data_IF_106141552969
#
_entry.id   IF_106141552969
#
_cell.length_a   1.000
_cell.length_b   1.000
_cell.length_c   1.000
_cell.angle_alpha   90.00
_cell.angle_beta   90.00
_cell.angle_gamma   90.00
#
_symmetry.space_group_name_H-M   'P 1'
#
loop_
_entity.id
_entity.type
_entity.pdbx_description
1 polymer ?
#
# COMPACT_ATOMS: atom_id res chain seq x y z
N UNK A 1 -31.65 -18.45 -39.97
CA UNK A 1 -30.84 -16.91 -39.39
C UNK A 1 -30.30 -16.79 -37.68
N UNK A 2 -31.53 -16.74 -37.19
CA UNK A 2 -31.93 -16.49 -35.79
C UNK A 2 -31.18 -17.29 -34.58
N UNK A 3 -31.14 -18.76 -35.35
CA UNK A 3 -30.49 -19.72 -33.91
C UNK A 3 -28.62 -19.02 -34.37
N UNK A 4 -28.20 -19.24 -34.90
CA UNK A 4 -26.79 -18.89 -35.13
C UNK A 4 -26.33 -17.62 -34.20
N UNK A 5 -26.93 -16.34 -34.11
CA UNK A 5 -27.21 -15.21 -33.50
C UNK A 5 -27.33 -15.51 -31.60
N UNK A 6 -27.94 -16.52 -31.00
CA UNK A 6 -28.34 -16.68 -29.51
C UNK A 6 -27.13 -17.41 -29.31
N UNK A 7 -26.98 -18.70 -30.33
CA UNK A 7 -26.00 -19.36 -29.66
C UNK A 7 -24.32 -18.37 -29.34
N UNK A 8 -24.17 -17.47 -29.91
CA UNK A 8 -23.04 -16.88 -30.10
C UNK A 8 -23.09 -15.92 -28.66
N UNK A 9 -24.34 -15.40 -28.47
CA UNK A 9 -24.70 -14.37 -27.41
C UNK A 9 -24.83 -15.00 -26.27
N UNK A 10 -24.97 -16.93 -26.04
CA UNK A 10 -24.96 -17.49 -25.12
C UNK A 10 -23.34 -17.45 -24.61
N UNK A 11 -22.50 -18.02 -25.93
CA UNK A 11 -21.29 -17.64 -25.17
C UNK A 11 -20.58 -16.74 -24.81
N UNK A 12 -20.65 -15.64 -25.49
CA UNK A 12 -20.26 -14.35 -25.03
C UNK A 12 -20.46 -14.19 -23.75
N UNK A 13 -21.51 -14.31 -22.97
CA UNK A 13 -22.45 -14.23 -21.62
C UNK A 13 -21.71 -15.60 -20.86
N UNK A 14 -21.36 -16.65 -21.06
CA UNK A 14 -20.74 -17.53 -20.36
C UNK A 14 -19.14 -16.89 -20.24
N UNK A 15 -18.42 -16.70 -21.10
CA UNK A 15 -16.81 -16.45 -21.23
C UNK A 15 -17.09 -14.97 -19.98
N UNK A 16 -17.39 -14.09 -19.94
CA UNK A 16 -17.66 -13.41 -19.60
C UNK A 16 -17.75 -12.98 -17.75
N UNK A 17 -18.86 -14.44 -17.65
CA UNK A 17 -18.82 -14.65 -16.24
C UNK A 17 -17.78 -15.66 -15.39
N UNK A 18 -17.07 -16.28 -16.70
CA UNK A 18 -15.83 -17.36 -16.50
C UNK A 18 -15.08 -16.14 -16.11
N UNK A 19 -14.74 -15.08 -16.55
CA UNK A 19 -13.55 -14.16 -16.83
C UNK A 19 -13.78 -13.13 -14.90
N UNK A 20 -15.27 -12.75 -14.73
CA UNK A 20 -15.80 -12.40 -13.32
C UNK A 20 -15.26 -13.02 -12.53
N UNK A 21 -15.23 -14.64 -11.97
CA UNK A 21 -15.16 -15.40 -11.32
C UNK A 21 -13.97 -15.55 -11.35
N UNK A 22 -12.58 -15.64 -11.91
CA UNK A 22 -11.57 -16.01 -12.00
C UNK A 22 -10.89 -14.43 -10.99
N UNK A 23 -11.62 -13.37 -11.42
CA UNK A 23 -10.98 -12.08 -11.47
C UNK A 23 -11.33 -12.24 -9.33
N UNK A 24 -12.48 -12.59 -9.40
CA UNK A 24 -13.10 -12.92 -7.76
C UNK A 24 -12.48 -13.84 -7.28
N UNK A 25 -11.58 -15.21 -7.88
CA UNK A 25 -10.97 -15.78 -7.18
C UNK A 25 -10.11 -15.65 -6.59
N UNK A 26 -9.28 -14.36 -7.80
CA UNK A 26 -7.78 -14.05 -7.80
C UNK A 26 -7.92 -12.77 -6.33
N UNK A 27 -8.62 -12.08 -6.36
CA UNK A 27 -8.85 -10.69 -5.45
C UNK A 27 -9.17 -11.60 -4.05
N UNK A 28 -9.81 -12.91 -3.72
CA UNK A 28 -10.36 -13.87 -2.83
C UNK A 28 -8.89 -14.51 -2.60
N UNK A 29 -8.06 -15.15 -3.00
CA UNK A 29 -6.90 -15.63 -3.02
C UNK A 29 -5.50 -14.38 -2.26
N UNK A 30 -5.86 -13.35 -2.75
CA UNK A 30 -4.77 -12.18 -2.39
C UNK A 30 -5.44 -11.60 -0.95
N UNK A 31 -6.13 -11.90 -0.75
CA UNK A 31 -6.86 -11.15 0.90
C UNK A 31 -6.64 -12.78 2.03
N UNK A 32 -6.65 -14.02 1.64
CA UNK A 32 -6.52 -14.68 2.29
C UNK A 32 -4.75 -14.50 2.46
N UNK A 33 -3.86 -13.94 2.10
CA UNK A 33 -2.26 -14.30 2.36
C UNK A 33 -1.53 -15.31 2.67
N UNK A 34 -2.07 -16.66 1.44
CA UNK A 34 -1.40 -17.68 0.98
C UNK A 34 -0.95 -17.65 0.04
N UNK A 35 1.07 -17.20 0.50
CA UNK A 35 2.20 -17.15 -0.41
C UNK A 35 2.17 -19.05 -1.02
N UNK A 36 1.77 -19.23 -1.72
CA UNK A 36 2.72 -20.33 -2.60
C UNK A 36 2.70 -19.47 -4.04
N UNK A 37 4.26 -19.61 -4.47
CA UNK A 37 4.61 -19.62 -5.70
C UNK A 37 3.80 -20.89 -6.97
N UNK A 38 3.73 -21.75 -6.17
CA UNK A 38 2.96 -23.14 -7.13
C UNK A 38 1.91 -22.69 -7.50
N UNK A 39 0.71 -22.36 -6.63
CA UNK A 39 -0.65 -21.75 -7.19
C UNK A 39 -0.23 -20.00 -7.75
N UNK A 40 0.49 -19.50 -7.98
CA UNK A 40 0.25 -18.31 -8.26
C UNK A 40 1.05 -18.48 -10.37
N UNK A 41 1.97 -19.21 -9.98
CA UNK A 41 2.14 -20.39 -11.44
C UNK A 41 1.04 -21.26 -12.26
N UNK A 42 0.33 -21.34 -11.32
CA UNK A 42 -1.23 -22.45 -11.47
C UNK A 42 -2.11 -21.45 -12.63
N UNK A 43 -2.03 -20.38 -11.47
CA UNK A 43 -3.19 -19.13 -11.93
C UNK A 43 -2.66 -18.42 -13.80
N UNK A 44 -1.39 -18.02 -13.33
CA UNK A 44 -0.87 -17.49 -14.77
C UNK A 44 -0.57 -17.86 -15.89
N UNK A 45 -0.69 -19.94 -15.31
CA UNK A 45 -0.95 -20.66 -16.44
C UNK A 45 -2.52 -21.25 -17.08
N UNK A 46 -3.57 -21.01 -16.27
CA UNK A 46 -4.68 -20.92 -16.38
C UNK A 46 -5.55 -19.38 -16.99
N UNK A 47 -4.81 -18.19 -16.73
CA UNK A 47 -5.21 -17.22 -17.39
C UNK A 47 -4.51 -17.26 -18.51
N UNK A 48 -3.33 -17.39 -19.27
CA UNK A 48 -2.42 -17.89 -20.19
C UNK A 48 -3.82 -18.54 -21.01
N UNK A 49 -4.08 -20.12 -20.91
CA UNK A 49 -5.30 -21.02 -21.50
C UNK A 49 -6.39 -20.32 -21.96
N UNK A 50 -7.19 -19.21 -20.96
CA UNK A 50 -8.33 -18.49 -20.97
C UNK A 50 -8.33 -17.53 -22.12
N UNK A 51 -6.91 -16.97 -22.23
CA UNK A 51 -6.56 -15.55 -23.13
C UNK A 51 -6.45 -16.20 -24.74
N UNK A 52 -5.39 -17.80 -24.86
CA UNK A 52 -5.57 -18.43 -25.58
C UNK A 52 -6.96 -18.89 -26.67
N UNK A 53 -7.80 -19.37 -25.78
CA UNK A 53 -9.03 -19.56 -26.04
C UNK A 53 -10.44 -18.44 -26.66
N UNK A 54 -9.35 -17.52 -26.20
CA UNK A 54 -10.48 -15.90 -26.31
C UNK A 54 -9.72 -15.56 -27.72
N UNK A 55 -8.74 -16.12 -28.34
CA UNK A 55 -8.57 -15.54 -29.48
C UNK A 55 -8.69 -15.69 -30.93
N UNK A 56 -9.51 -17.05 -30.59
CA UNK A 56 -10.74 -16.76 -31.69
C UNK A 56 -12.50 -16.10 -31.40
N UNK A 57 -12.34 -15.75 -30.36
CA UNK A 57 -13.27 -15.11 -30.67
C UNK A 57 -13.25 -13.16 -31.10
N UNK A 58 -13.48 -13.13 -32.29
CA UNK A 58 -13.27 -11.94 -32.61
C UNK A 58 -14.35 -11.07 -31.77
N UNK A 59 -13.04 -10.05 -30.98
CA UNK A 59 -14.03 -8.62 -30.81
C UNK A 59 -12.54 -7.86 -29.97
N UNK A 60 -12.91 -6.74 -30.96
CA UNK A 60 -11.16 -5.53 -30.74
C UNK A 60 -11.12 -5.58 -29.28
N UNK A 61 -10.02 -6.45 -28.37
CA UNK A 61 -9.95 -6.74 -26.91
C UNK A 61 -8.56 -6.29 -27.11
N UNK A 62 -7.93 -5.50 -27.46
CA UNK A 62 -6.22 -5.43 -27.55
C UNK A 62 -6.27 -4.07 -26.90
N UNK A 63 -6.91 -2.96 -27.12
CA UNK A 63 -6.97 -1.64 -26.08
C UNK A 63 -7.34 -2.46 -24.58
N UNK A 64 -8.44 -2.08 -24.41
CA UNK A 64 -8.70 -2.91 -23.05
C UNK A 64 -7.60 -4.01 -21.95
N UNK A 65 -6.88 -4.96 -22.52
CA UNK A 65 -5.92 -6.20 -22.57
C UNK A 65 -4.96 -5.35 -21.66
N UNK A 66 -4.58 -4.37 -22.76
CA UNK A 66 -3.36 -3.61 -22.45
C UNK A 66 -3.65 -2.59 -21.14
N UNK A 67 -4.49 -1.97 -21.27
CA UNK A 67 -5.04 -0.97 -19.75
C UNK A 67 -5.10 -1.85 -19.03
N UNK A 68 -5.67 -2.76 -18.83
CA UNK A 68 -5.86 -3.92 -17.92
C UNK A 68 -4.43 -4.01 -17.23
N UNK A 69 -3.74 -4.64 -18.26
CA UNK A 69 -2.55 -5.31 -17.52
C UNK A 69 -1.60 -3.81 -17.16
N UNK A 70 -1.36 -2.85 -17.84
CA UNK A 70 -0.53 -1.69 -17.54
C UNK A 70 -1.15 -1.54 -15.81
N UNK A 71 -2.39 -1.36 -15.55
CA UNK A 71 -2.82 -0.83 -14.17
C UNK A 71 -2.51 -1.88 -13.51
N UNK A 72 -2.51 -3.60 -13.44
CA UNK A 72 -1.82 -4.40 -12.96
C UNK A 72 -1.18 -3.99 -12.34
N UNK A 73 0.44 -3.67 -13.50
CA UNK A 73 1.81 -3.72 -12.65
C UNK A 73 1.90 -2.72 -12.64
N UNK A 74 1.41 -1.76 -12.63
CA UNK A 74 1.17 -0.41 -11.60
C UNK A 74 0.88 -0.65 -10.51
N UNK A 75 -0.22 -1.46 -9.91
CA UNK A 75 -0.52 -1.73 -8.52
C UNK A 75 0.51 -2.79 -8.14
N UNK A 76 0.97 -3.69 -8.97
CA UNK A 76 2.03 -4.63 -8.02
C UNK A 76 3.30 -3.58 -7.93
N UNK A 77 4.12 -3.00 -8.73
CA UNK A 77 4.77 -2.02 -8.27
C UNK A 77 4.66 -0.98 -7.30
N UNK A 78 3.67 -0.37 -7.08
CA UNK A 78 3.17 0.69 -5.84
C UNK A 78 3.23 -0.77 -4.89
N UNK A 79 2.46 -1.44 -4.89
CA UNK A 79 2.44 -2.61 -3.41
C UNK A 79 3.81 -3.22 -2.95
N UNK A 80 5.14 -3.24 -3.88
CA UNK A 80 6.04 -3.29 -3.72
C UNK A 80 6.86 -2.74 -3.51
N UNK A 81 6.67 -1.53 -3.43
CA UNK A 81 7.11 0.07 -3.05
C UNK A 81 6.95 0.05 -1.47
N UNK A 82 5.88 -0.10 -1.34
CA UNK A 82 4.80 0.30 0.08
C UNK A 82 5.72 -0.90 1.17
N UNK A 83 5.82 -2.14 0.22
CA UNK A 83 6.22 -3.14 1.12
C UNK A 83 7.91 -2.98 1.59
N UNK A 84 8.42 -2.55 0.51
CA UNK A 84 9.81 -2.15 0.99
C UNK A 84 10.17 -1.12 1.41
N UNK A 85 9.31 0.01 1.28
CA UNK A 85 10.04 1.10 2.49
C UNK A 85 9.23 0.98 3.83
N UNK A 86 8.28 0.17 4.35
CA UNK A 86 8.55 -0.34 5.80
C UNK A 86 9.70 -1.61 6.18
N UNK A 87 9.78 -1.63 5.83
CA UNK A 87 11.35 -3.00 5.34
C UNK A 87 12.33 -1.97 5.80
N UNK A 88 12.84 -0.84 4.79
CA UNK A 88 13.67 0.00 4.92
C UNK A 88 13.59 0.89 6.23
N UNK A 89 12.13 1.08 6.78
CA UNK A 89 12.45 1.93 8.31
C UNK A 89 12.68 1.08 8.86
N UNK A 90 12.09 -0.32 9.04
CA UNK A 90 12.72 -1.72 10.28
C UNK A 90 13.87 -1.58 10.49
N UNK A 91 15.00 -1.21 9.51
CA UNK A 91 16.65 -1.18 9.88
C UNK A 91 16.75 -0.53 10.74
N UNK A 92 16.32 0.84 11.03
CA UNK A 92 16.34 1.61 11.87
C UNK A 92 15.73 1.61 13.42
N UNK A 93 15.08 0.28 13.61
CA UNK A 93 14.32 -0.27 14.81
C UNK A 93 15.42 0.05 15.81
N UNK A 94 15.41 0.53 17.51
CA UNK A 94 16.22 0.78 18.16
C UNK A 94 17.17 1.96 18.55
N UNK A 95 17.10 2.66 17.14
CA UNK A 95 18.47 3.76 17.01
C UNK A 95 17.22 4.92 17.70
N UNK A 96 18.19 6.13 18.26
CA UNK A 96 18.10 6.84 19.43
C UNK A 96 16.63 7.94 18.59
N UNK A 97 15.63 8.58 19.88
CA UNK A 97 15.23 9.66 19.71
C UNK A 97 16.24 11.01 19.78
N UNK A 98 15.98 12.18 18.80
CA UNK A 98 16.24 13.13 19.63
C UNK A 98 15.57 14.40 19.24
N UNK A 99 15.16 14.94 19.79
CA UNK A 99 14.00 16.06 19.73
C UNK A 99 14.96 17.15 18.53
N UNK A 100 14.22 17.00 17.53
CA UNK A 100 14.99 18.55 16.31
C UNK A 100 16.64 17.78 15.94
N UNK A 101 16.62 16.35 16.22
CA UNK A 101 17.61 15.99 15.28
C UNK A 101 17.45 15.11 14.09
N UNK A 102 18.37 15.44 13.16
CA UNK A 102 18.58 15.12 11.58
C UNK A 102 18.84 13.80 11.34
N UNK A 103 19.61 13.23 11.83
CA UNK A 103 21.04 12.29 11.61
C UNK A 103 20.39 10.36 12.10
N UNK A 104 19.99 9.61 11.50
CA UNK A 104 19.40 8.94 11.38
C UNK A 104 20.37 7.47 13.35
N UNK A 105 20.99 7.87 13.00
CA UNK A 105 22.20 7.01 13.99
C UNK A 105 22.75 7.91 14.99
N UNK A 106 22.81 9.06 15.39
CA UNK A 106 23.39 9.80 16.45
C UNK A 106 21.67 10.15 17.20
N UNK A 107 20.37 10.30 16.14
CA UNK A 107 18.93 10.79 16.70
C UNK A 107 18.53 11.29 15.83
N UNK A 108 17.35 10.80 15.75
CA UNK A 108 15.95 11.80 15.39
C UNK A 108 14.97 12.05 15.67
N UNK A 109 14.28 13.08 15.07
CA UNK A 109 13.08 13.64 16.01
C UNK A 109 11.71 12.42 14.45
N UNK A 110 10.69 12.51 15.01
CA UNK A 110 9.20 12.19 14.21
C UNK A 110 9.21 12.56 13.23
N UNK A 111 9.40 13.31 12.77
CA UNK A 111 9.80 14.21 11.67
C UNK A 111 10.69 14.26 10.31
N UNK A 112 11.41 13.88 11.48
CA UNK A 112 13.15 14.06 10.66
C UNK A 112 13.23 11.87 10.36
N UNK A 113 12.55 11.14 11.45
CA UNK A 113 12.14 9.80 10.77
C UNK A 113 11.83 10.01 9.74
N UNK A 114 10.40 9.96 9.39
CA UNK A 114 9.86 9.98 8.18
C UNK A 114 10.20 10.52 6.80
N UNK A 115 10.71 11.92 7.16
CA UNK A 115 11.42 12.34 6.19
C UNK A 115 12.88 11.45 5.25
N UNK A 116 13.66 10.97 6.66
CA UNK A 116 14.54 9.88 6.00
C UNK A 116 14.05 8.83 5.52
N UNK A 117 13.07 8.03 6.03
CA UNK A 117 12.97 7.12 5.44
C UNK A 117 12.55 7.17 4.02
N UNK A 118 11.52 8.15 3.60
CA UNK A 118 10.54 8.07 2.12
C UNK A 118 11.80 9.26 1.36
N UNK A 119 13.08 9.63 2.18
CA UNK A 119 13.97 10.24 0.95
C UNK A 119 15.27 9.37 0.81
N UNK A 120 15.37 8.78 1.56
CA UNK A 120 16.68 7.44 1.60
C UNK A 120 16.43 6.25 0.79
N UNK A 121 14.78 5.77 1.42
CA UNK A 121 14.24 4.75 0.74
C UNK A 121 13.62 4.51 -0.26
N UNK A 122 13.29 3.46 -0.63
CA UNK A 122 12.30 2.87 -2.64
C UNK A 122 11.25 4.10 -2.47
N UNK A 123 10.98 5.09 -1.95
CA UNK A 123 10.10 5.67 -2.03
C UNK A 123 10.41 7.05 -2.90
N UNK A 124 11.80 7.80 -2.50
CA UNK A 124 12.47 8.52 -3.27
C UNK A 124 11.84 9.86 -3.53
N UNK A 125 10.97 10.02 -2.10
CA UNK A 125 9.98 11.64 -2.09
C UNK A 125 11.32 12.48 -1.23
N UNK A 126 11.45 13.93 -1.94
CA UNK A 126 12.61 14.37 -1.13
C UNK A 126 11.70 15.89 -0.73
N UNK A 127 11.68 15.65 0.47
CA UNK A 127 11.09 17.12 1.28
C UNK A 127 12.25 17.84 2.07
N UNK A 128 11.73 19.20 2.18
CA UNK A 128 12.84 19.88 2.68
C UNK A 128 12.33 20.02 4.33
N UNK A 129 11.09 20.27 4.38
CA UNK A 129 10.38 20.02 6.27
C UNK A 129 10.98 19.08 6.67
N UNK A 130 11.62 19.71 7.77
CA UNK A 130 12.21 18.58 8.99
C UNK A 130 10.86 18.84 10.56
N UNK A 131 10.06 19.18 10.65
CA UNK A 131 9.15 19.13 11.57
C UNK A 131 7.62 19.36 11.16
N UNK A 132 6.69 18.46 12.02
CA UNK A 132 5.50 17.68 11.48
C UNK A 132 5.12 18.70 11.20
N UNK A 133 4.33 20.03 11.40
CA UNK A 133 3.69 20.99 10.63
C UNK A 133 4.33 21.29 9.48
N UNK A 134 5.27 21.31 9.34
CA UNK A 134 5.88 21.30 7.58
C UNK A 134 5.29 20.65 6.79
N UNK A 135 6.10 19.10 7.14
CA UNK A 135 5.99 17.98 6.30
C UNK A 135 4.68 17.83 6.08
N UNK A 136 3.62 18.20 7.07
CA UNK A 136 2.35 17.83 6.63
C UNK A 136 1.85 18.71 5.45
N UNK A 137 2.35 20.16 5.47
CA UNK A 137 1.95 20.84 4.18
C UNK A 137 2.47 20.15 3.15
N UNK A 138 3.70 19.95 3.08
CA UNK A 138 4.62 19.83 2.37
C UNK A 138 4.69 18.62 1.23
N UNK A 139 4.03 17.14 2.55
CA UNK A 139 3.99 16.04 1.31
C UNK A 139 2.87 15.89 0.48
N UNK A 140 2.12 16.29 0.36
CA UNK A 140 0.66 16.45 -0.29
C UNK A 140 0.32 15.21 -0.01
N UNK A 141 -0.23 14.03 -1.72
CA UNK A 141 -0.83 13.16 -1.49
C UNK A 141 -2.31 13.04 -0.99
N UNK A 142 -2.62 12.05 -0.89
CA UNK A 142 -4.42 12.07 -0.92
C UNK A 142 -4.46 11.37 0.51
N UNK A 143 -5.52 11.95 1.53
CA UNK A 143 -6.13 12.35 2.00
C UNK A 143 -7.00 10.95 2.47
N UNK A 144 -7.06 9.64 3.49
CA UNK A 144 -6.96 8.33 3.40
C UNK A 144 -7.82 7.99 4.34
N UNK A 145 -9.09 7.22 4.99
CA UNK A 145 -9.70 7.29 6.39
C UNK A 145 -8.55 6.28 6.82
N UNK A 146 -8.69 6.19 8.24
CA UNK A 146 -7.94 5.12 8.74
C UNK A 146 -8.22 3.89 8.88
N UNK A 147 -9.95 3.32 8.30
CA UNK A 147 -10.61 2.27 7.67
C UNK A 147 -9.71 1.60 6.25
N UNK A 148 -9.02 2.64 5.56
CA UNK A 148 -8.81 2.16 3.89
C UNK A 148 -7.02 2.49 4.32
N UNK A 149 -6.19 2.32 5.35
CA UNK A 149 -4.88 2.82 5.24
C UNK A 149 -4.23 1.36 4.86
N UNK A 150 -2.75 1.44 4.35
CA UNK A 150 -1.68 0.55 3.66
C UNK A 150 -0.95 1.07 3.95
N UNK A 151 0.02 0.04 4.16
CA UNK A 151 1.72 0.11 4.41
C UNK A 151 2.45 1.16 3.59
N UNK A 152 2.79 2.10 4.39
CA UNK A 152 3.77 3.56 3.77
C UNK A 152 2.76 4.66 4.42
N UNK A 153 1.00 4.84 4.20
CA UNK A 153 0.49 5.58 4.94
C UNK A 153 0.91 6.16 5.86
N UNK A 154 1.46 7.61 5.51
CA UNK A 154 1.68 8.76 6.76
C UNK A 154 0.65 9.55 7.74
N UNK A 155 0.81 8.98 9.09
CA UNK A 155 -0.53 9.01 9.96
C UNK A 155 0.11 10.50 10.87
N UNK A 156 -0.91 11.24 10.88
CA UNK A 156 -0.08 12.83 11.67
C UNK A 156 -1.46 12.83 12.47
N UNK A 157 -0.22 13.49 14.18
CA UNK A 157 -1.42 12.80 15.61
C UNK A 157 -1.68 14.45 16.16
N UNK A 158 -2.17 14.82 16.53
CA UNK A 158 -2.51 15.84 17.58
C UNK A 158 -3.24 16.85 17.20
N UNK A 159 -4.07 17.81 17.74
CA UNK A 159 -4.63 18.95 17.49
C UNK A 159 -3.92 20.13 16.92
N UNK A 160 -2.49 19.97 17.41
CA UNK A 160 -1.34 20.66 16.67
C UNK A 160 -0.10 19.98 16.02
N UNK A 161 -0.64 18.58 15.29
CA UNK A 161 0.18 18.26 14.18
C UNK A 161 1.86 17.97 15.52
N UNK A 162 1.56 17.52 16.51
CA UNK A 162 2.52 17.11 17.77
C UNK A 162 3.29 16.15 17.12
N UNK A 163 3.10 14.87 16.13
CA UNK A 163 3.60 13.41 16.11
C UNK A 163 3.02 12.88 14.46
N UNK A 164 4.13 12.13 14.17
CA UNK A 164 3.82 11.54 13.06
C UNK A 164 4.18 9.79 12.57
N UNK A 165 4.01 9.54 12.10
CA UNK A 165 4.32 8.08 12.11
C UNK A 165 3.90 7.41 10.95
N UNK A 166 4.92 6.11 10.55
CA UNK A 166 4.30 5.77 9.30
C UNK A 166 4.02 4.41 9.57
N UNK A 167 2.64 3.98 8.58
CA UNK A 167 1.56 3.19 9.36
C UNK A 167 2.53 1.62 8.50
N UNK A 168 2.86 0.33 9.45
CA UNK A 168 3.38 -0.63 8.85
C UNK A 168 2.09 -1.70 8.53
N UNK A 169 1.35 -2.03 8.80
CA UNK A 169 0.30 -2.46 8.39
C UNK A 169 -0.14 -3.05 9.29
N UNK A 170 -1.48 -4.03 9.60
CA UNK A 170 -1.97 -4.93 10.52
C UNK A 170 -2.08 -4.39 11.96
N UNK A 171 -2.25 -2.72 12.06
CA UNK A 171 -2.75 -2.06 12.95
C UNK A 171 -1.26 -1.56 13.79
N UNK A 172 -0.33 -1.75 13.07
CA UNK A 172 1.07 -1.28 13.46
C UNK A 172 1.26 -0.22 12.88
N UNK A 173 2.38 0.86 13.35
CA UNK A 173 3.12 2.03 12.97
C UNK A 173 4.17 1.62 13.56
N UNK A 174 5.33 2.49 12.76
CA UNK A 174 6.78 3.02 12.99
C UNK A 174 7.03 4.49 12.95
N UNK A 175 7.84 4.57 14.24
CA UNK A 175 7.41 5.84 14.22
C UNK A 175 9.02 6.03 15.21
N UNK A 176 10.07 7.20 15.26
CA UNK A 176 10.74 8.05 16.16
C UNK A 176 9.41 8.21 17.43
N UNK A 177 9.35 7.55 18.53
CA UNK A 177 8.75 7.71 19.69
C UNK A 177 9.15 8.91 21.02
N UNK A 178 9.67 8.87 21.14
CA UNK A 178 10.64 9.65 22.31
C UNK A 178 12.03 9.15 22.88
N UNK A 179 12.71 9.91 23.68
CA UNK A 179 13.96 9.78 24.25
C UNK A 179 14.25 8.09 24.93
N UNK A 180 13.04 7.64 25.56
CA UNK A 180 13.29 6.03 26.33
C UNK A 180 12.99 5.89 25.17
N UNK A 181 12.30 5.41 24.14
CA UNK A 181 12.00 4.13 23.23
C UNK A 181 12.66 4.68 21.72
N UNK A 182 12.93 5.55 21.63
CA UNK A 182 13.83 5.72 20.19
C UNK A 182 12.87 5.28 19.20
N UNK A 183 13.34 4.82 18.02
CA UNK A 183 12.79 4.99 16.63
C UNK A 183 11.82 3.23 17.20
N UNK A 184 10.57 2.81 16.87
CA UNK A 184 10.05 1.39 17.50
C UNK A 184 9.12 1.38 16.59
N UNK A 185 8.99 -0.14 16.98
CA UNK A 185 7.39 -0.31 16.58
C UNK A 185 5.89 -0.72 17.19
N UNK A 186 5.18 0.15 17.05
CA UNK A 186 3.88 0.30 18.06
C UNK A 186 2.69 -0.56 17.50
N UNK A 187 1.80 -0.78 18.46
CA UNK A 187 0.09 -0.92 17.89
C UNK A 187 -0.11 0.40 17.27
N UNK A 188 -0.69 0.62 16.79
CA UNK A 188 -1.80 2.26 16.15
C UNK A 188 -2.66 2.45 17.76
N UNK A 189 -3.57 1.56 17.55
CA UNK A 189 -4.43 1.40 18.81
C UNK A 189 -4.20 0.36 20.20
N UNK A 190 -4.62 1.00 21.00
CA UNK A 190 -4.85 -0.04 22.46
C UNK A 190 -6.07 -0.57 21.98
N UNK A 191 -6.64 -1.82 23.25
CA UNK A 191 -7.34 -2.54 23.12
C UNK A 191 -9.00 -2.28 24.00
N UNK A 192 -9.15 -0.98 24.46
CA UNK A 192 -9.58 0.50 25.06
C UNK A 192 -10.14 1.10 23.26
N UNK A 193 -9.48 0.86 22.40
CA UNK A 193 -9.62 2.11 20.93
C UNK A 193 -8.80 3.13 20.77
N UNK A 194 -8.38 3.61 21.99
CA UNK A 194 -7.60 4.67 21.51
C UNK A 194 -6.17 4.31 21.48
N UNK A 195 -5.55 5.23 20.59
CA UNK A 195 -4.56 5.66 19.67
C UNK A 195 -3.09 5.28 20.79
N UNK A 196 -1.88 4.74 20.74
CA UNK A 196 -1.34 4.45 21.36
C UNK A 196 -0.66 5.70 22.44
N UNK A 197 -0.79 6.79 21.87
CA UNK A 197 -0.48 7.81 22.96
C UNK A 197 -1.46 8.38 23.20
N UNK A 198 -2.86 8.03 23.38
CA UNK A 198 -3.91 8.85 23.25
C UNK A 198 -4.19 9.95 22.73
N UNK A 199 -3.48 10.24 21.84
CA UNK A 199 -3.51 11.70 20.73
C UNK A 199 -4.04 10.85 19.60
N UNK A 200 -5.50 12.28 19.37
CA UNK A 200 -6.31 11.84 18.00
C UNK A 200 -5.53 11.67 16.63
N UNK A 201 -5.87 10.69 15.52
CA UNK A 201 -5.43 11.05 14.25
C UNK A 201 -5.67 12.28 13.99
N UNK A 202 -5.48 13.13 13.14
CA UNK A 202 -5.34 14.75 12.55
C UNK A 202 -5.79 14.30 10.74
N UNK A 203 -4.88 13.29 10.26
CA UNK A 203 -5.04 13.17 8.69
C UNK A 203 -4.28 12.32 8.60
N UNK A 204 -4.44 10.89 7.47
CA UNK A 204 -3.54 9.90 6.95
C UNK A 204 -3.12 10.34 5.41
N UNK A 205 -2.29 9.96 5.15
CA UNK A 205 -1.89 11.04 4.11
C UNK A 205 -0.73 9.63 2.86
N UNK A 206 -1.41 9.45 1.99
CA UNK A 206 -0.86 8.49 0.83
C UNK A 206 -0.61 9.33 -0.07
N UNK A 207 1.26 8.66 -0.26
CA UNK A 207 2.47 9.45 -1.03
C UNK A 207 2.81 8.58 -1.70
N UNK A 208 2.58 7.22 -1.47
CA UNK A 208 2.74 6.23 -2.78
C UNK A 208 2.31 5.96 -3.85
#
# INVERSE_FOLDING_TARGET
MKWIKTRNWIKKRIVVILVMELILLTVFCYAIGTETTAYNRKIAFDAKKVAFTMKDAVVPVKDTVKETKTVIEAQEDQSLTEGKTIVFADRYLGNPYVLGGRDIETGVDCAGFVNYVFTHGPARKHWKSMNVGGLYHEIGGKSVSVDKMKPGDIIFFGSGLSHVAIYAGNGQIVHAMDEANGICRTKLFRSNGSTYSGKKIVDVRRVL
#
